data_IF_523897364602
#
_entry.id   IF_523897364602
#
_cell.length_a   1.000
_cell.length_b   1.000
_cell.length_c   1.000
_cell.angle_alpha   90.00
_cell.angle_beta   90.00
_cell.angle_gamma   90.00
#
_symmetry.space_group_name_H-M   'P 1'
#
loop_
_entity.id
_entity.type
_entity.pdbx_description
1 polymer ?
#
# COMPACT_ATOMS: atom_id res chain seq x y z
N UNK A 1 -14.66 -13.96 -6.69
CA UNK A 1 -14.26 -13.06 -6.78
C UNK A 1 -13.24 -11.89 -6.49
N UNK A 2 -11.72 -11.69 -7.22
CA UNK A 2 -10.56 -11.09 -6.54
C UNK A 2 -11.63 -9.81 -5.88
N UNK A 3 -10.68 -9.18 -4.86
CA UNK A 3 -10.67 -7.45 -4.59
C UNK A 3 -9.80 -6.92 -5.02
N UNK A 4 -10.04 -5.28 -6.25
CA UNK A 4 -8.84 -4.50 -6.19
C UNK A 4 -8.85 -3.30 -4.92
N UNK A 5 -7.70 -3.16 -4.49
CA UNK A 5 -7.83 -2.50 -3.36
C UNK A 5 -6.48 -1.81 -3.85
N UNK A 6 -6.96 -0.32 -3.38
CA UNK A 6 -5.89 0.84 -3.89
C UNK A 6 -5.26 1.76 -2.53
N UNK A 7 -3.90 1.40 -2.88
CA UNK A 7 -3.26 2.02 -1.79
C UNK A 7 -2.77 3.46 -2.31
N UNK A 8 -3.69 4.81 -1.29
CA UNK A 8 -3.10 5.90 -1.53
C UNK A 8 -2.98 6.47 -0.40
N UNK A 9 -2.56 8.52 -0.85
CA UNK A 9 -2.45 8.93 0.35
C UNK A 9 -2.49 10.70 -0.44
N UNK A 10 -2.85 11.74 0.23
CA UNK A 10 -2.75 12.68 -0.28
C UNK A 10 -1.32 13.52 -0.24
N UNK A 11 -0.50 12.62 0.47
CA UNK A 11 1.05 13.12 0.51
C UNK A 11 2.31 12.23 0.23
N UNK A 12 2.92 12.80 -0.42
CA UNK A 12 4.53 11.72 -1.22
C UNK A 12 5.05 11.58 0.25
N UNK A 13 6.30 10.48 -0.06
CA UNK A 13 6.61 10.04 1.29
C UNK A 13 6.17 9.61 2.50
N UNK A 14 4.83 9.69 2.67
CA UNK A 14 4.02 8.71 3.47
C UNK A 14 4.39 7.35 3.50
N UNK A 15 4.95 6.64 3.21
CA UNK A 15 5.30 5.28 2.55
C UNK A 15 4.08 4.00 2.24
N UNK A 16 3.17 4.80 1.06
CA UNK A 16 2.33 3.80 0.28
C UNK A 16 2.93 2.93 0.01
N UNK A 17 4.26 2.93 -1.16
CA UNK A 17 5.02 1.90 -1.35
C UNK A 17 5.34 0.37 -0.40
N UNK A 18 5.34 0.83 0.62
CA UNK A 18 6.32 0.24 1.57
C UNK A 18 4.81 -0.44 2.52
N UNK A 19 3.84 -0.07 2.57
CA UNK A 19 2.87 -0.09 3.14
C UNK A 19 1.77 -1.43 1.96
N UNK A 20 1.80 -0.93 0.54
CA UNK A 20 1.54 -1.94 -0.70
C UNK A 20 2.30 -3.04 -0.72
N UNK A 21 3.87 -3.40 -0.59
CA UNK A 21 4.48 -4.62 -0.58
C UNK A 21 5.09 -5.08 0.52
N UNK A 22 4.08 -4.59 1.42
CA UNK A 22 4.55 -5.24 3.22
C UNK A 22 2.84 -6.40 3.46
N UNK A 23 1.87 -5.45 3.06
CA UNK A 23 0.36 -6.17 3.02
C UNK A 23 0.11 -7.12 2.20
N UNK A 24 0.85 -6.72 0.96
CA UNK A 24 0.78 -7.37 -0.15
C UNK A 24 1.37 -9.35 0.50
N UNK A 25 2.37 -8.87 0.80
CA UNK A 25 3.34 -9.87 0.87
C UNK A 25 2.80 -10.67 1.96
N UNK A 26 2.33 -10.19 3.05
CA UNK A 26 1.10 -10.49 4.16
C UNK A 26 0.31 -11.32 3.94
N UNK A 27 -0.54 -10.93 2.42
CA UNK A 27 -1.69 -11.63 2.19
C UNK A 27 -1.23 -12.75 1.54
N UNK A 28 -0.24 -12.61 0.71
CA UNK A 28 0.60 -13.84 0.36
C UNK A 28 0.62 -15.15 1.20
N UNK A 29 1.84 -14.15 2.61
CA UNK A 29 1.81 -15.57 3.27
C UNK A 29 0.75 -16.49 4.43
N UNK A 30 -0.55 -15.90 4.35
CA UNK A 30 -1.47 -16.36 4.30
C UNK A 30 -2.64 -17.16 3.76
N UNK A 31 -1.77 -17.29 2.59
CA UNK A 31 -2.29 -18.19 1.47
C UNK A 31 -3.27 -17.59 0.31
N UNK A 32 -3.54 -16.68 0.14
CA UNK A 32 -3.96 -15.43 -0.83
C UNK A 32 -3.28 -15.32 -1.77
N UNK A 33 -3.76 -15.37 -3.26
CA UNK A 33 -2.79 -15.35 -5.07
C UNK A 33 -3.60 -13.42 -4.50
N UNK A 34 -2.04 -12.65 -4.38
CA UNK A 34 -2.10 -10.98 -4.83
C UNK A 34 -1.07 -10.95 -5.85
N UNK A 35 -1.75 -10.15 -6.52
CA UNK A 35 -0.87 -9.14 -7.69
C UNK A 35 -0.97 -7.64 -6.86
N UNK A 36 0.35 -7.59 -6.92
CA UNK A 36 0.70 -5.76 -6.82
C UNK A 36 0.77 -4.71 -8.10
N UNK A 37 0.49 -3.83 -8.73
CA UNK A 37 0.44 -2.83 -9.95
C UNK A 37 1.24 -2.01 -8.80
N UNK A 38 2.17 -1.44 -9.60
CA UNK A 38 2.90 -0.16 -9.12
C UNK A 38 1.97 0.71 -10.66
N UNK A 39 1.43 1.84 -10.29
CA UNK A 39 0.85 2.98 -10.82
C UNK A 39 1.85 4.25 -10.69
N UNK A 40 3.15 4.24 -9.89
CA UNK A 40 3.93 5.56 -10.20
C UNK A 40 4.50 5.48 -11.30
N UNK A 41 4.38 6.01 -12.33
CA UNK A 41 5.53 5.91 -13.36
C UNK A 41 6.26 6.57 -13.00
N UNK A 42 7.71 6.76 -13.42
CA UNK A 42 8.78 7.27 -13.45
C UNK A 42 9.69 6.92 -12.25
N UNK A 43 8.89 7.03 -10.81
CA UNK A 43 10.07 6.20 -10.17
C UNK A 43 10.14 4.63 -9.68
N UNK A 44 9.23 3.86 -10.17
CA UNK A 44 9.09 2.38 -10.05
C UNK A 44 10.17 1.48 -8.77
N UNK A 45 9.21 2.82 -7.46
CA UNK A 45 9.47 2.39 -6.20
C UNK A 45 9.72 0.73 -5.43
N UNK A 46 7.96 0.05 -6.12
CA UNK A 46 8.13 -1.16 -5.72
C UNK A 46 8.66 -2.43 -6.13
N UNK A 47 9.36 -2.02 -7.38
CA UNK A 47 9.87 -3.25 -8.15
C UNK A 47 11.23 -3.20 -7.36
N UNK A 48 11.95 -2.33 -7.03
CA UNK A 48 13.00 -2.11 -6.43
C UNK A 48 12.86 -2.84 -4.36
N UNK A 49 11.78 -2.54 -4.34
CA UNK A 49 11.52 -3.06 -2.64
C UNK A 49 11.56 -4.41 -3.34
N UNK A 50 10.48 -4.85 -4.15
CA UNK A 50 10.32 -6.44 -4.23
C UNK A 50 11.45 -6.77 -4.76
N UNK A 51 12.65 -6.75 -5.54
CA UNK A 51 13.70 -7.22 -5.81
C UNK A 51 13.20 -7.83 -7.44
N UNK A 52 12.71 -6.99 -8.29
CA UNK A 52 12.31 -7.98 -9.42
C UNK A 52 13.03 -7.07 -10.84
N UNK A 53 13.47 -5.35 -10.04
CA UNK A 53 13.62 -4.87 -11.25
C UNK A 53 14.84 -5.14 -12.65
N UNK A 54 15.58 -6.33 -12.73
CA UNK A 54 16.31 -6.83 -13.68
C UNK A 54 15.43 -8.08 -14.49
N UNK A 55 13.66 -7.98 -13.40
CA UNK A 55 13.15 -9.27 -13.90
C UNK A 55 12.02 -9.19 -14.99
N UNK A 56 11.67 -7.58 -14.85
CA UNK A 56 10.61 -6.98 -15.29
C UNK A 56 10.69 -6.41 -16.94
N UNK A 57 10.44 -7.23 -17.90
CA UNK A 57 10.10 -6.92 -19.53
C UNK A 57 9.31 -6.38 -19.44
N UNK A 58 8.26 -6.33 -19.28
CA UNK A 58 6.71 -5.39 -19.59
C UNK A 58 6.66 -4.82 -18.19
N UNK A 59 5.66 -4.06 -18.69
CA UNK A 59 5.08 -3.06 -17.58
C UNK A 59 3.60 -2.47 -17.82
N UNK A 60 2.83 -2.28 -16.57
CA UNK A 60 1.18 -1.76 -16.80
C UNK A 60 1.05 -1.38 -17.70
N UNK A 61 1.63 -0.48 -19.05
CA UNK A 61 1.21 0.16 -19.70
C UNK A 61 1.20 -1.14 -21.08
N UNK A 62 2.36 -1.61 -21.23
CA UNK A 62 1.94 -2.78 -22.27
C UNK A 62 0.67 -3.85 -22.39
N UNK A 63 0.39 -3.82 -20.92
CA UNK A 63 -0.47 -4.93 -21.12
C UNK A 63 -1.83 -4.12 -21.28
N UNK A 64 -1.78 -2.94 -20.68
CA UNK A 64 -3.11 -1.82 -21.33
C UNK A 64 -3.46 -1.47 -22.53
N UNK A 65 -2.67 -1.97 -23.43
CA UNK A 65 -2.26 -1.72 -24.72
C UNK A 65 -2.01 -3.05 -25.48
N UNK A 66 -2.17 -4.09 -24.92
CA UNK A 66 -2.06 -5.15 -25.19
C UNK A 66 -1.25 -5.72 -26.03
N UNK A 67 -0.04 -4.74 -25.96
CA UNK A 67 1.45 -4.99 -26.44
C UNK A 67 1.84 -6.67 -25.58
N UNK A 68 1.24 -6.96 -24.72
CA UNK A 68 1.53 -8.10 -23.48
C UNK A 68 0.38 -8.55 -22.70
N UNK A 69 0.75 -9.46 -22.69
CA UNK A 69 -0.68 -10.28 -21.47
C UNK A 69 -0.18 -10.02 -20.29
N UNK A 70 -0.97 -10.45 -19.10
CA UNK A 70 -0.81 -10.45 -17.97
C UNK A 70 0.11 -11.45 -17.27
N UNK A 71 0.12 -12.35 -18.18
CA UNK A 71 1.36 -13.85 -18.04
C UNK A 71 2.73 -13.65 -17.90
N UNK A 72 2.55 -12.69 -19.17
CA UNK A 72 3.99 -12.31 -19.67
C UNK A 72 4.34 -11.43 -19.23
N UNK A 73 3.88 -9.82 -18.21
CA UNK A 73 4.18 -9.21 -18.08
C UNK A 73 4.25 -9.10 -16.22
N UNK A 74 3.55 -10.16 -15.32
CA UNK A 74 3.36 -10.08 -14.01
C UNK A 74 4.83 -10.72 -13.48
N UNK A 75 5.56 -10.41 -12.74
CA UNK A 75 6.48 -11.51 -12.39
C UNK A 75 6.23 -11.85 -11.10
N UNK A 76 6.17 -13.35 -11.05
CA UNK A 76 6.22 -13.83 -9.58
C UNK A 76 7.63 -13.60 -8.74
N UNK A 77 7.04 -13.50 -7.56
CA UNK A 77 8.31 -13.27 -6.19
C UNK A 77 8.94 -14.57 -6.30
N UNK A 78 10.48 -14.70 -6.31
CA UNK A 78 10.74 -15.99 -5.95
C UNK A 78 11.07 -15.92 -4.40
N UNK A 79 10.37 -15.73 -3.76
CA UNK A 79 10.51 -15.65 -2.22
C UNK A 79 8.75 -16.61 -1.56
N UNK A 80 7.42 -15.87 -2.29
CA UNK A 80 6.28 -16.03 -2.05
C UNK A 80 6.13 -16.54 -3.29
N UNK A 81 5.55 -17.61 -3.42
CA UNK A 81 4.82 -18.13 -4.90
C UNK A 81 3.65 -17.74 -4.96
N UNK A 82 2.63 -17.28 -3.81
CA UNK A 82 1.30 -16.60 -4.27
C UNK A 82 1.17 -14.86 -4.79
N UNK A 83 2.72 -14.48 -4.91
CA UNK A 83 2.50 -12.84 -4.79
C UNK A 83 3.38 -12.42 -6.33
N UNK A 84 2.88 -11.87 -6.96
CA UNK A 84 3.19 -11.22 -8.44
C UNK A 84 3.13 -9.90 -8.66
N UNK A 85 4.31 -9.05 -8.89
CA UNK A 85 4.30 -7.88 -9.48
C UNK A 85 3.76 -7.44 -10.92
N UNK A 86 3.51 -6.70 -11.03
CA UNK A 86 3.08 -5.76 -12.48
C UNK A 86 4.02 -4.13 -12.15
N UNK A 87 5.22 -4.34 -12.29
CA UNK A 87 5.67 -2.77 -12.79
C UNK A 87 5.24 -1.51 -13.23
N UNK A 88 5.36 -0.51 -13.05
CA UNK A 88 5.09 1.23 -13.60
C UNK A 88 6.04 0.51 -14.99
N UNK A 89 5.56 2.11 -15.89
CA UNK A 89 6.71 2.39 -17.42
C UNK A 89 7.49 3.22 -16.65
N UNK A 90 9.08 2.72 -17.10
CA UNK A 90 9.95 4.18 -16.51
C UNK A 90 10.24 4.90 -17.65
N UNK A 91 9.72 4.81 -18.93
CA UNK A 91 10.29 5.67 -19.86
C UNK A 91 8.62 6.26 -20.79
N UNK A 92 7.81 6.12 -20.22
CA UNK A 92 5.82 6.77 -20.49
C UNK A 92 6.04 7.88 -19.08
N UNK A 93 5.12 8.49 -19.56
CA UNK A 93 4.49 9.64 -18.67
C UNK A 93 3.36 9.37 -18.21
N UNK A 94 3.05 9.93 -16.63
CA UNK A 94 1.61 9.48 -16.07
C UNK A 94 0.61 9.42 -16.54
N UNK A 95 0.10 10.18 -17.47
CA UNK A 95 -0.91 10.21 -19.17
C UNK A 95 -1.29 9.43 -19.84
N UNK A 96 -0.18 8.30 -19.58
CA UNK A 96 -0.27 7.33 -20.90
C UNK A 96 -1.33 6.06 -20.43
N UNK A 97 -1.43 5.97 -19.24
CA UNK A 97 -2.43 4.82 -18.31
C UNK A 97 -3.64 5.22 -18.79
N UNK A 98 -4.86 4.87 -19.45
CA UNK A 98 -5.80 4.62 -19.69
C UNK A 98 -6.88 4.56 -18.75
N UNK A 99 -7.81 4.96 -17.75
CA UNK A 99 -8.75 4.58 -17.02
C UNK A 99 -9.59 3.06 -17.24
N UNK A 100 -9.89 3.31 -18.46
CA UNK A 100 -11.19 2.16 -18.98
C UNK A 100 -10.08 0.87 -19.41
N UNK A 101 -9.35 1.11 -20.14
CA UNK A 101 -8.40 -0.24 -20.54
C UNK A 101 -7.54 -0.66 -19.19
N UNK A 102 -7.14 0.61 -17.78
CA UNK A 102 -6.62 -0.05 -16.75
C UNK A 102 -8.09 -0.82 -16.04
N UNK A 103 -9.10 -0.49 -15.89
CA UNK A 103 -10.06 -1.09 -15.33
C UNK A 103 -10.44 -2.52 -15.80
N UNK A 104 -10.26 -2.66 -17.42
CA UNK A 104 -10.31 -3.93 -17.51
C UNK A 104 -9.37 -4.84 -17.62
N UNK A 105 -7.69 -4.03 -17.10
CA UNK A 105 -6.59 -5.57 -16.74
C UNK A 105 -7.24 -5.44 -15.59
N UNK A 106 -7.47 -4.74 -13.89
CA UNK A 106 -7.91 -4.73 -13.16
C UNK A 106 -8.98 -6.17 -13.16
N UNK A 107 -10.06 -5.92 -14.02
CA UNK A 107 -11.26 -7.29 -13.96
C UNK A 107 -10.95 -8.51 -14.30
N UNK A 108 -9.98 -8.29 -15.34
CA UNK A 108 -8.90 -9.82 -15.56
C UNK A 108 -8.08 -10.04 -14.48
N UNK A 109 -7.73 -9.16 -13.93
CA UNK A 109 -6.46 -9.98 -12.63
C UNK A 109 -7.53 -10.71 -11.50
N UNK A 110 -9.01 -9.79 -11.22
CA UNK A 110 -9.41 -10.74 -10.26
C UNK A 110 -10.48 -11.39 -10.52
N UNK A 111 -10.53 -12.40 -11.76
CA UNK A 111 -10.58 -13.52 -12.25
C UNK A 111 -9.68 -14.57 -11.47
N UNK A 112 -8.18 -13.87 -11.65
CA UNK A 112 -6.93 -15.16 -11.05
C UNK A 112 -6.41 -14.88 -9.57
N UNK A 113 -6.47 -13.14 -9.24
CA UNK A 113 -6.22 -12.96 -8.12
C UNK A 113 -6.88 -12.83 -6.85
N UNK A 114 -7.32 -13.27 -5.77
CA UNK A 114 -7.91 -13.03 -4.48
C UNK A 114 -7.55 -11.52 -4.32
N UNK A 115 -6.41 -10.80 -4.50
CA UNK A 115 -6.40 -9.65 -4.48
C UNK A 115 -5.68 -9.22 -5.02
N UNK A 116 -6.03 -7.50 -5.70
CA UNK A 116 -5.16 -6.78 -6.71
C UNK A 116 -4.76 -5.15 -5.96
N UNK A 117 -3.73 -5.58 -5.55
CA UNK A 117 -3.76 -4.32 -4.79
C UNK A 117 -2.19 -3.14 -5.57
N UNK A 118 -3.24 -1.88 -5.62
CA UNK A 118 -2.30 -0.74 -6.43
C UNK A 118 -2.04 0.28 -5.34
N UNK A 119 -0.66 -0.10 -6.11
CA UNK A 119 0.64 1.69 -5.72
C UNK A 119 0.24 2.70 -6.26
N UNK A 120 -1.14 3.45 -5.76
CA UNK A 120 -1.10 4.76 -6.02
C UNK A 120 0.26 5.93 -6.30
N UNK A 121 0.42 6.85 -7.31
CA UNK A 121 0.86 7.68 -7.28
C UNK A 121 0.34 8.85 -6.56
N UNK A 122 1.45 9.69 -5.32
CA UNK A 122 1.01 10.91 -4.93
C UNK A 122 0.64 11.75 -5.38
N UNK A 123 -0.72 12.73 -4.22
CA UNK A 123 -1.64 13.33 -5.02
C UNK A 123 -2.97 12.96 -5.03
N UNK A 124 -3.63 14.39 -6.05
CA UNK A 124 -5.05 13.90 -6.42
C UNK A 124 -5.06 14.04 -7.92
N UNK A 125 -4.17 13.80 -8.80
CA UNK A 125 -4.14 14.49 -10.01
C UNK A 125 -4.54 12.82 -10.89
N UNK A 126 -3.98 12.83 -11.84
CA UNK A 126 -4.84 12.14 -13.36
C UNK A 126 -4.31 10.71 -12.54
N UNK A 127 -3.02 10.56 -12.39
CA UNK A 127 -2.63 9.17 -12.20
C UNK A 127 -2.90 8.21 -10.52
N UNK A 128 -3.97 8.86 -10.05
CA UNK A 128 -4.70 9.32 -8.86
C UNK A 128 -6.46 8.72 -9.28
N UNK A 129 -6.79 9.17 -10.11
CA UNK A 129 -7.83 8.65 -10.69
C UNK A 129 -7.98 7.37 -11.36
N UNK A 130 -6.81 7.18 -12.22
CA UNK A 130 -6.72 5.96 -12.90
C UNK A 130 -7.20 4.78 -11.76
N UNK A 131 -5.98 5.18 -11.20
CA UNK A 131 -5.96 4.02 -9.46
C UNK A 131 -7.31 3.80 -9.04
N UNK A 132 -7.79 4.65 -8.84
CA UNK A 132 -9.27 4.68 -8.24
C UNK A 132 -10.29 4.04 -8.78
N UNK A 133 -10.33 4.10 -10.46
CA UNK A 133 -11.21 4.07 -11.73
C UNK A 133 -11.89 2.57 -11.27
N UNK A 134 -10.35 1.33 -11.24
CA UNK A 134 -11.39 -0.25 -10.82
C UNK A 134 -11.32 -0.21 -9.34
N UNK A 135 -11.05 0.32 -8.59
CA UNK A 135 -11.34 0.28 -7.38
C UNK A 135 -12.28 -0.65 -6.49
N UNK A 136 -12.26 -1.63 -5.99
CA UNK A 136 -13.37 -1.58 -5.25
C UNK A 136 -13.26 -1.25 -3.73
N UNK A 137 -12.05 -1.52 -2.90
CA UNK A 137 -12.17 -0.64 -1.27
C UNK A 137 -10.31 0.06 -1.85
N UNK A 138 -10.37 1.33 -0.53
CA UNK A 138 -9.25 2.09 -0.60
C UNK A 138 -8.66 2.26 0.77
N UNK A 139 -7.11 1.94 0.87
CA UNK A 139 -6.72 2.43 2.23
C UNK A 139 -6.19 3.82 1.66
N UNK A 140 -6.31 4.87 2.98
CA UNK A 140 -5.36 5.88 2.58
C UNK A 140 -4.51 5.82 4.05
N UNK A 141 -2.92 5.91 3.59
CA UNK A 141 -2.06 5.98 4.22
C UNK A 141 -1.54 7.46 4.69
N UNK A 142 -1.17 7.54 5.71
CA UNK A 142 -0.91 8.69 6.26
C UNK A 142 0.05 8.57 7.38
N UNK A 143 0.70 9.85 8.06
CA UNK A 143 1.43 9.97 9.13
C UNK A 143 0.61 10.93 9.82
N UNK A 144 0.83 10.84 11.63
CA UNK A 144 0.88 11.93 12.54
C UNK A 144 1.01 12.87 12.94
N UNK A 145 0.97 13.69 11.57
CA UNK A 145 1.08 15.05 11.45
C UNK A 145 -0.06 15.30 10.79
N UNK A 146 -0.56 16.96 11.67
CA UNK A 146 -1.57 17.59 11.25
C UNK A 146 -1.94 18.23 9.46
N UNK A 147 -0.71 17.91 8.72
CA UNK A 147 -0.66 18.31 7.21
C UNK A 147 -1.42 17.41 7.03
N UNK A 148 -0.71 16.02 6.91
CA UNK A 148 -0.98 14.63 6.31
C UNK A 148 -2.17 14.48 6.82
N UNK A 149 -2.46 14.57 7.85
CA UNK A 149 -4.18 14.21 8.25
C UNK A 149 -4.94 14.95 7.48
N UNK A 150 -4.87 16.50 7.06
CA UNK A 150 -6.04 17.19 6.73
C UNK A 150 -5.97 16.92 5.25
N UNK A 151 -4.89 16.20 4.30
CA UNK A 151 -4.93 15.91 3.55
C UNK A 151 -5.55 14.65 3.13
N UNK A 152 -5.33 13.58 4.34
CA UNK A 152 -5.97 12.11 4.07
C UNK A 152 -7.41 12.70 4.35
N UNK A 153 -7.97 13.25 4.92
CA UNK A 153 -9.61 13.76 5.33
C UNK A 153 -9.82 14.17 3.86
N UNK A 154 -9.26 15.32 2.76
CA UNK A 154 -9.70 15.61 2.07
C UNK A 154 -9.78 14.46 0.75
N UNK A 155 -9.11 13.73 1.03
CA UNK A 155 -8.90 12.30 -0.28
C UNK A 155 -9.80 11.59 0.39
N UNK A 156 -9.73 11.34 1.63
CA UNK A 156 -11.12 10.81 1.97
C UNK A 156 -12.74 11.17 1.43
N UNK A 157 -12.64 12.15 1.40
CA UNK A 157 -14.05 13.34 0.77
C UNK A 157 -13.74 13.11 -1.08
N UNK A 158 -12.88 13.30 -1.67
CA UNK A 158 -12.66 13.10 -2.67
C UNK A 158 -13.33 11.36 -3.33
N UNK A 159 -13.09 10.64 -3.20
CA UNK A 159 -13.13 9.23 -3.11
C UNK A 159 -15.17 8.98 -2.28
N UNK A 160 -14.85 9.62 -1.36
CA UNK A 160 -16.56 8.81 -1.54
C UNK A 160 -17.91 9.84 -2.48
N UNK A 161 -16.98 11.04 -2.89
CA UNK A 161 -18.14 11.97 -3.74
C UNK A 161 -18.03 11.64 -5.02
N UNK A 162 -16.69 11.32 -5.69
CA UNK A 162 -16.35 11.19 -6.95
C UNK A 162 -16.35 9.45 -7.44
N UNK A 163 -15.87 8.69 -6.32
CA UNK A 163 -15.59 7.19 -6.79
C UNK A 163 -17.16 6.00 -6.40
N UNK A 164 -17.98 6.16 -6.85
CA UNK A 164 -18.93 5.50 -5.79
C UNK A 164 -19.03 3.98 -6.36
N UNK A 165 -17.92 3.37 -7.34
CA UNK A 165 -17.39 1.99 -7.03
C UNK A 165 -16.64 1.28 -5.31
N UNK A 166 -15.90 2.24 -4.90
CA UNK A 166 -15.05 2.35 -4.18
C UNK A 166 -16.17 2.29 -2.87
N UNK A 167 -16.31 1.21 -1.97
CA UNK A 167 -17.49 0.59 -1.36
C UNK A 167 -16.65 0.75 0.05
N UNK A 168 -15.60 0.75 0.66
CA UNK A 168 -15.37 1.14 1.87
C UNK A 168 -13.65 1.50 1.90
N UNK A 169 -13.66 2.42 2.82
CA UNK A 169 -13.04 3.49 2.60
C UNK A 169 -11.75 2.98 4.27
N UNK A 170 -10.62 3.48 4.15
CA UNK A 170 -10.07 2.63 5.85
C UNK A 170 -8.76 4.18 5.67
N UNK A 171 -8.98 3.82 6.87
CA UNK A 171 -6.99 4.80 6.94
C UNK A 171 -6.20 3.68 7.64
N UNK A 172 -4.75 4.05 7.83
CA UNK A 172 -3.48 3.25 7.59
C UNK A 172 -2.54 4.52 8.28
N UNK A 173 -2.77 4.63 9.69
CA UNK A 173 -1.90 5.82 10.06
C UNK A 173 -0.21 5.17 10.47
N UNK A 174 0.95 5.40 9.30
CA UNK A 174 2.31 5.27 9.13
C UNK A 174 3.25 5.49 10.22
N UNK A 175 4.16 5.41 10.45
CA UNK A 175 5.21 5.62 11.45
C UNK A 175 5.20 6.73 12.53
N UNK A 176 4.01 5.96 13.42
CA UNK A 176 3.75 6.55 14.48
C UNK A 176 5.02 6.03 15.56
N UNK A 177 5.06 7.46 16.26
CA UNK A 177 6.00 7.65 17.49
C UNK A 177 4.82 7.59 18.61
N UNK A 178 5.12 6.21 19.77
CA UNK A 178 3.91 6.83 20.86
C UNK A 178 4.57 7.56 21.30
N UNK A 179 5.75 7.96 21.99
CA UNK A 179 6.12 8.75 22.67
C UNK A 179 5.70 10.43 22.37
N UNK A 180 5.96 10.67 21.23
CA UNK A 180 5.36 12.04 20.92
C UNK A 180 4.12 11.92 20.51
N UNK A 181 3.36 11.36 20.19
CA UNK A 181 1.94 10.89 20.35
C UNK A 181 1.01 10.98 21.60
N UNK A 182 1.35 10.23 22.93
CA UNK A 182 1.55 11.08 24.09
C UNK A 182 1.75 11.75 24.99
N UNK A 183 2.76 12.41 23.90
CA UNK A 183 3.20 14.03 25.01
C UNK A 183 2.62 14.76 23.86
N UNK A 184 1.30 14.71 23.30
CA UNK A 184 0.60 15.69 22.62
C UNK A 184 1.40 16.66 21.43
N UNK A 185 2.96 15.82 20.55
CA UNK A 185 3.68 16.41 20.28
C UNK A 185 3.15 16.43 18.41
N UNK A 186 2.76 15.10 18.77
CA UNK A 186 2.01 14.65 17.28
C UNK A 186 0.65 13.80 17.41
N UNK A 187 0.07 14.24 16.43
CA UNK A 187 -1.48 13.11 16.13
C UNK A 187 -1.36 12.19 16.95
N UNK A 188 -2.31 11.85 18.05
CA UNK A 188 -2.38 9.95 18.50
C UNK A 188 -3.92 9.86 17.64
N UNK A 189 -3.43 8.05 17.84
CA UNK A 189 -4.25 7.18 16.89
C UNK A 189 -6.25 7.89 17.48
N UNK A 190 -6.54 8.39 18.34
CA UNK A 190 -7.53 8.96 18.53
C UNK A 190 -7.79 10.11 17.89
N UNK A 191 -6.78 11.38 17.63
CA UNK A 191 -7.00 12.48 17.09
C UNK A 191 -6.80 12.13 15.52
N UNK A 192 -6.62 11.19 15.06
CA UNK A 192 -6.58 11.25 13.99
C UNK A 192 -7.86 10.17 13.22
N UNK A 193 -8.27 9.42 14.40
CA UNK A 193 -9.66 9.51 14.01
C UNK A 193 -10.79 10.28 14.34
N UNK A 194 -10.79 11.33 14.66
CA UNK A 194 -11.97 12.18 14.98
C UNK A 194 -11.35 13.51 13.27
N UNK A 195 -10.36 13.60 12.90
CA UNK A 195 -9.54 14.28 11.75
C UNK A 195 -10.05 13.37 10.89
N UNK A 196 -9.96 12.17 10.32
CA UNK A 196 -10.27 11.37 8.94
C UNK A 196 -11.64 10.46 9.47
N UNK A 197 -12.61 10.95 9.10
CA UNK A 197 -13.71 10.41 9.57
C UNK A 197 -14.25 8.59 8.84
N UNK A 198 -13.63 7.96 8.37
CA UNK A 198 -13.17 6.82 7.98
C UNK A 198 -12.53 5.46 8.85
N UNK A 199 -12.92 4.45 9.10
CA UNK A 199 -12.68 3.08 9.55
C UNK A 199 -10.77 3.14 9.72
N UNK A 200 -10.73 3.21 10.88
CA UNK A 200 -8.80 2.59 10.91
C UNK A 200 -8.34 1.46 10.96
N UNK A 201 -7.95 0.81 9.53
CA UNK A 201 -7.21 -0.48 9.60
C UNK A 201 -6.03 -0.87 10.14
N UNK A 202 -5.19 0.17 10.44
CA UNK A 202 -4.13 -0.43 11.40
C UNK A 202 -2.87 1.07 11.36
N UNK A 203 -2.18 0.58 12.60
CA UNK A 203 -1.10 1.42 12.97
C UNK A 203 0.11 0.71 13.30
N UNK A 204 0.63 1.66 12.35
CA UNK A 204 2.12 1.14 12.12
C UNK A 204 3.32 1.95 12.66
N UNK A 205 4.13 0.94 13.54
CA UNK A 205 5.11 2.36 14.38
C UNK A 205 6.07 2.63 13.38
N UNK A 206 6.77 3.74 13.73
CA UNK A 206 8.49 3.84 13.54
C UNK A 206 9.23 2.87 13.65
N UNK A 207 9.88 2.26 12.74
CA UNK A 207 10.38 0.91 12.67
C UNK A 207 11.36 0.98 12.00
N UNK A 208 12.83 1.70 12.61
CA UNK A 208 14.05 1.15 11.98
C UNK A 208 14.42 0.26 11.31
N UNK A 209 13.96 -0.81 11.73
CA UNK A 209 14.27 -2.40 10.72
C UNK A 209 13.39 -2.00 9.45
N UNK A 210 12.27 -1.37 9.03
CA UNK A 210 12.33 -1.29 8.17
C UNK A 210 13.44 -0.39 6.70
N UNK A 211 14.39 0.52 7.63
CA UNK A 211 15.41 0.71 6.67
C UNK A 211 16.16 -0.20 6.39
N UNK A 212 16.54 -1.14 7.61
CA UNK A 212 17.79 -2.13 7.58
C UNK A 212 17.50 -3.37 6.35
N UNK A 213 15.73 -3.47 6.66
CA UNK A 213 15.14 -4.70 5.66
C UNK A 213 15.08 -4.06 3.89
N UNK A 214 15.02 -2.69 3.99
CA UNK A 214 15.08 -2.48 3.17
C UNK A 214 16.46 -2.28 2.11
N UNK A 215 17.43 -1.66 3.00
CA UNK A 215 18.66 -2.34 2.59
C UNK A 215 19.31 -3.47 2.12
N UNK A 216 19.03 -4.59 3.02
CA UNK A 216 19.05 -5.88 2.19
C UNK A 216 18.44 -6.54 1.56
N UNK A 217 17.34 -6.07 0.74
CA UNK A 217 16.16 -6.21 -0.19
C UNK A 217 15.33 -7.04 0.48
N UNK A 218 15.30 -6.80 1.63
CA UNK A 218 14.16 -7.84 2.45
C UNK A 218 12.78 -7.06 2.75
N UNK A 219 11.48 -7.65 3.27
CA UNK A 219 10.65 -7.33 3.61
C UNK A 219 10.47 -6.89 5.13
N UNK A 220 9.60 -5.81 5.91
CA UNK A 220 9.18 -6.33 7.28
C UNK A 220 8.84 -6.65 8.14
N UNK A 221 7.72 -7.53 6.87
CA UNK A 221 6.71 -8.11 7.24
C UNK A 221 7.19 -9.83 7.59
N UNK A 222 9.03 -9.99 6.70
CA UNK A 222 9.38 -11.31 6.78
C UNK A 222 10.09 -11.21 8.44
N UNK A 223 10.30 -10.16 8.66
CA UNK A 223 11.53 -9.77 10.06
C UNK A 223 10.16 -10.27 11.39
N UNK A 224 10.43 -11.28 12.04
CA UNK A 224 9.82 -11.58 12.96
C UNK A 224 10.17 -10.45 14.43
N UNK A 225 11.00 -9.61 14.23
CA UNK A 225 11.82 -9.03 15.17
C UNK A 225 11.15 -7.54 15.02
N UNK A 226 10.61 -7.24 14.00
CA UNK A 226 9.74 -6.03 13.27
C UNK A 226 8.49 -5.56 13.63
N UNK A 227 8.15 -4.53 14.60
CA UNK A 227 7.09 -4.39 15.13
C UNK A 227 6.04 -3.74 14.03
N UNK A 228 6.36 -3.02 13.11
CA UNK A 228 5.83 -2.43 11.49
C UNK A 228 5.66 -3.79 10.81
N UNK A 229 6.85 -4.74 11.04
CA UNK A 229 6.12 -6.13 9.94
C UNK A 229 4.97 -7.15 10.68
N UNK A 230 4.95 -6.89 11.77
CA UNK A 230 3.54 -7.62 12.62
C UNK A 230 2.54 -6.58 12.51
N UNK A 231 2.58 -5.67 12.11
CA UNK A 231 1.49 -4.15 12.03
C UNK A 231 1.08 -4.63 10.56
N UNK A 232 1.96 -4.46 9.98
CA UNK A 232 1.31 -5.16 8.58
C UNK A 232 0.51 -6.53 8.30
N UNK A 233 0.82 -7.62 9.14
CA UNK A 233 0.45 -8.32 9.26
C UNK A 233 -1.06 -8.21 9.63
N UNK A 234 -1.56 -7.95 10.85
CA UNK A 234 -2.55 -7.42 11.26
C UNK A 234 -3.40 -6.63 10.27
N UNK A 235 -2.73 -5.54 9.27
CA UNK A 235 -3.85 -5.21 8.08
C UNK A 235 -3.85 -5.97 7.21
N UNK A 236 -3.47 -6.87 6.57
CA UNK A 236 -3.47 -7.93 6.23
C UNK A 236 -4.58 -8.50 6.73
N UNK A 237 -4.54 -9.30 7.39
CA UNK A 237 -5.65 -9.86 8.03
C UNK A 237 -6.87 -9.26 8.69
N UNK A 238 -6.87 -8.12 8.63
CA UNK A 238 -7.95 -7.03 8.79
C UNK A 238 -8.99 -7.03 7.38
N UNK A 239 -7.72 -6.71 6.01
CA UNK A 239 -8.35 -6.71 4.64
C UNK A 239 -9.22 -7.74 4.35
N UNK A 240 -8.56 -9.53 4.62
CA UNK A 240 -8.92 -10.51 4.50
C UNK A 240 -10.48 -10.84 5.65
N UNK A 241 -10.88 -9.76 5.73
CA UNK A 241 -12.00 -9.59 7.23
C UNK A 241 -11.78 -10.40 8.40
N UNK A 242 -10.41 -10.86 8.69
CA UNK A 242 -10.44 -11.26 10.31
C UNK A 242 -10.39 -10.64 10.97
N UNK A 243 -10.91 -10.25 11.86
CA UNK A 243 -11.34 -9.41 13.07
C UNK A 243 -9.90 -9.76 14.15
N UNK A 244 -9.05 -8.64 14.21
CA UNK A 244 -7.99 -8.94 14.97
C UNK A 244 -7.42 -7.59 15.76
N UNK A 245 -7.18 -7.34 16.74
CA UNK A 245 -6.74 -6.12 17.68
C UNK A 245 -6.03 -5.45 17.44
N UNK A 246 -6.12 -4.17 17.33
CA UNK A 246 -5.18 -3.04 16.80
C UNK A 246 -3.62 -3.28 17.92
N UNK A 247 -2.68 -3.36 17.10
CA UNK A 247 -1.21 -3.52 17.27
C UNK A 247 -1.04 -2.54 19.03
N UNK A 248 -0.80 -2.90 20.39
CA UNK A 248 -0.68 -2.14 21.13
C UNK A 248 0.96 -1.69 21.98
N UNK A 249 1.11 -0.68 21.38
CA UNK A 249 2.47 -0.04 20.94
C UNK A 249 2.98 0.20 22.68
N UNK A 250 3.63 -0.61 23.27
CA UNK A 250 4.22 0.20 24.23
C UNK A 250 5.45 0.79 24.67
N UNK A 251 5.61 1.60 24.88
CA UNK A 251 6.64 3.06 25.25
C UNK A 251 8.32 2.38 25.36
N UNK A 252 8.44 0.76 26.61
CA UNK A 252 9.20 0.98 26.75
C UNK A 252 10.33 -0.49 25.40
N UNK A 253 10.04 -0.74 25.06
CA UNK A 253 10.40 -1.56 24.00
C UNK A 253 10.99 -1.37 22.59
N UNK A 254 11.10 0.28 22.24
CA UNK A 254 10.89 0.95 21.47
C UNK A 254 12.80 2.10 21.50
N UNK A 255 12.74 2.42 23.00
CA UNK A 255 14.03 3.11 23.16
C UNK A 255 15.22 1.97 23.84
N UNK A 256 15.16 0.46 24.51
CA UNK A 256 16.51 -0.49 25.08
C UNK A 256 17.30 -0.52 23.79
N UNK A 257 16.97 -0.02 22.17
CA UNK A 257 18.01 -0.78 21.67
C UNK A 257 18.85 0.99 20.32
N UNK A 258 18.85 1.74 21.02
CA UNK A 258 19.17 3.14 20.67
C UNK A 258 21.16 3.52 21.04
N UNK A 259 21.14 2.44 22.01
CA UNK A 259 22.84 2.90 21.82
C UNK A 259 22.79 1.06 23.01
N UNK A 260 23.73 0.99 22.05
CA UNK A 260 24.85 0.03 22.72
C UNK A 260 25.43 -0.38 20.82
#
# INVERSE_FOLDING_TARGET
MGKTVVITSGKGGVGKTTVTANVGTALSMIGKRVLLIDTDTGLRNLDMIMGIEDKALYNVIDVTEKTCNLDGAAVQSARFPNLYILPASQTRDKEELNEEKFKELCDEAKKRFDYVLIDCPAGIEYGFHCALYPADEAVIVTVPDKAAMRDADRVAGIIETQFKNVKEIRLCINRLIPELSDSGLTAGSAEALFTVAVKLIGIVPEDPNILIDAYNSELSVNNRRSLAGRAFKNIACRLDGIDIKLLKLNKRRLFKKRYR
#
